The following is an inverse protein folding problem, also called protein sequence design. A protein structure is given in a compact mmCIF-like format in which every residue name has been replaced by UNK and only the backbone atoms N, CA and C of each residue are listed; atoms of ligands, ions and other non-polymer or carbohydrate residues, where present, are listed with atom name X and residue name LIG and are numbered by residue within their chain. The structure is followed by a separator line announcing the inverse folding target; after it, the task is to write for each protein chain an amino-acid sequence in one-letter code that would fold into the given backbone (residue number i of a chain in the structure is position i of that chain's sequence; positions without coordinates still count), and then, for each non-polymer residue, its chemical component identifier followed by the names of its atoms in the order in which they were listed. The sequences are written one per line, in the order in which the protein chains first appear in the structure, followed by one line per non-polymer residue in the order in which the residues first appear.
data_IF_224093860006
#
_entry.id   IF_224093860006
#
_cell.length_a   1.000
_cell.length_b   1.000
_cell.length_c   1.000
_cell.angle_alpha   90.00
_cell.angle_beta   90.00
_cell.angle_gamma   90.00
#
_symmetry.space_group_name_H-M   'P 1'
#
loop_
_entity.id
_entity.type
_entity.pdbx_description
1 polymer ?
#
# COMPACT_ATOMS: atom_id res chain seq x y z
N UNK A 1 -13.01 1.22 -10.67
CA UNK A 1 -13.65 1.67 -9.39
C UNK A 1 -12.66 2.88 -9.11
N UNK A 2 -11.14 2.68 -8.90
CA UNK A 2 -9.97 3.92 -8.25
C UNK A 2 -10.40 4.95 -9.46
N UNK A 3 -10.25 4.63 -10.39
CA UNK A 3 -10.24 5.71 -11.80
C UNK A 3 -11.73 6.54 -11.87
N UNK A 4 -12.86 5.89 -11.36
CA UNK A 4 -13.95 6.46 -11.54
C UNK A 4 -14.46 7.13 -10.22
N UNK A 5 -14.09 6.86 -9.08
CA UNK A 5 -14.09 7.53 -7.93
C UNK A 5 -13.37 8.88 -8.01
N UNK A 6 -12.10 8.65 -8.36
CA UNK A 6 -11.39 10.08 -8.83
C UNK A 6 -11.51 10.67 -9.59
N UNK A 7 -12.40 10.62 -10.84
CA UNK A 7 -13.04 11.55 -12.16
C UNK A 7 -14.43 11.81 -11.33
N UNK A 8 -15.18 11.14 -10.50
CA UNK A 8 -16.03 12.00 -10.24
C UNK A 8 -15.96 12.36 -9.12
N UNK A 9 -15.21 12.68 -8.01
CA UNK A 9 -14.75 13.43 -7.36
C UNK A 9 -13.62 14.97 -7.19
N UNK A 10 -13.00 14.73 -8.37
CA UNK A 10 -12.26 15.92 -9.15
C UNK A 10 -12.59 17.03 -8.77
N UNK A 11 -13.56 17.27 -9.25
CA UNK A 11 -13.72 18.50 -9.57
C UNK A 11 -14.28 19.39 -8.26
N UNK A 12 -14.48 18.79 -6.89
CA UNK A 12 -14.52 18.90 -5.32
C UNK A 12 -13.06 19.54 -5.10
N UNK A 13 -11.74 19.22 -5.49
CA UNK A 13 -10.72 19.08 -4.97
C UNK A 13 -10.22 20.42 -5.21
N UNK A 14 -9.32 21.30 -4.26
CA UNK A 14 -8.69 22.23 -4.66
C UNK A 14 -6.94 22.03 -5.21
N UNK A 15 -6.65 22.91 -6.20
CA UNK A 15 -5.41 22.87 -5.97
C UNK A 15 -4.41 22.33 -4.64
N UNK A 16 -3.46 21.57 -4.37
CA UNK A 16 -2.84 21.47 -3.65
C UNK A 16 -3.26 20.65 -2.53
N UNK A 17 -4.54 19.95 -2.67
CA UNK A 17 -5.26 18.93 -1.62
C UNK A 17 -4.61 17.52 -1.68
N UNK A 18 -4.86 16.90 -1.23
CA UNK A 18 -3.92 15.21 -1.35
C UNK A 18 -5.47 14.08 -1.22
N UNK A 19 -4.79 13.52 -2.49
CA UNK A 19 -5.78 12.10 -2.48
C UNK A 19 -4.89 11.30 -2.36
N UNK A 20 -5.53 10.36 -0.87
CA UNK A 20 -5.30 9.38 -0.82
C UNK A 20 -5.46 7.82 -1.22
N UNK A 21 -4.53 6.83 -1.79
CA UNK A 21 -5.02 5.40 -1.89
C UNK A 21 -5.27 5.17 -0.76
N UNK A 22 -6.35 4.25 -0.24
CA UNK A 22 -6.12 3.53 1.29
C UNK A 22 -7.47 2.32 0.99
N UNK A 23 -6.59 1.03 1.20
CA UNK A 23 -7.51 -0.13 1.44
C UNK A 23 -7.99 -0.28 2.45
N UNK A 24 -9.10 -0.66 2.52
CA UNK A 24 -9.72 -1.62 4.09
C UNK A 24 -9.32 -1.99 5.04
N UNK A 25 -7.86 -2.83 4.49
CA UNK A 25 -6.79 -3.32 5.10
C UNK A 25 -5.41 -2.62 5.79
N UNK A 26 -5.52 -1.30 5.43
CA UNK A 26 -4.43 -1.06 6.16
C UNK A 26 -4.34 0.36 7.02
N UNK A 27 -3.68 0.55 7.98
CA UNK A 27 -3.55 1.46 8.33
C UNK A 27 -2.15 2.18 8.57
N UNK A 28 -2.34 3.64 8.72
CA UNK A 28 -1.40 4.44 8.70
C UNK A 28 -0.46 4.32 10.55
N UNK A 29 1.18 4.25 10.37
CA UNK A 29 1.50 4.01 11.46
C UNK A 29 1.85 5.77 11.61
N UNK A 30 2.22 6.70 10.87
CA UNK A 30 2.68 7.96 10.99
C UNK A 30 1.85 8.47 10.92
N UNK A 31 1.02 10.03 11.71
CA UNK A 31 0.36 10.58 11.48
C UNK A 31 0.23 11.22 9.90
N UNK A 32 -0.77 10.86 8.57
CA UNK A 32 -0.57 11.31 7.61
C UNK A 32 -1.04 13.17 7.61
N UNK A 33 -1.70 13.71 8.32
CA UNK A 33 -2.16 15.08 8.30
C UNK A 33 -0.73 15.36 8.60
N UNK A 34 -0.13 15.13 9.94
CA UNK A 34 1.00 15.69 9.94
C UNK A 34 2.22 15.99 9.01
N UNK A 35 2.35 14.27 8.72
CA UNK A 35 3.64 14.10 7.73
C UNK A 35 3.15 14.73 6.33
N UNK A 36 1.88 15.16 5.78
CA UNK A 36 1.62 16.07 4.60
C UNK A 36 1.78 17.56 4.95
N UNK A 37 1.90 18.24 5.97
CA UNK A 37 1.88 19.45 6.24
C UNK A 37 3.30 19.53 6.43
N UNK A 38 3.94 18.83 6.10
CA UNK A 38 5.59 19.05 6.37
C UNK A 38 6.24 18.96 4.89
N UNK A 39 5.48 18.18 4.34
CA UNK A 39 6.40 17.72 2.80
C UNK A 39 6.02 19.42 2.01
N UNK A 40 7.17 19.65 1.52
CA UNK A 40 7.00 21.32 0.99
C UNK A 40 6.23 20.79 -0.61
N UNK A 41 5.75 22.01 -0.63
CA UNK A 41 5.20 22.51 -2.03
C UNK A 41 5.57 21.89 -3.10
N UNK A 42 6.44 21.97 -3.20
CA UNK A 42 7.30 21.26 -4.86
C UNK A 42 7.09 19.88 -4.89
N UNK A 43 6.89 19.18 -3.76
CA UNK A 43 6.99 17.67 -3.81
C UNK A 43 5.13 17.48 -4.26
N UNK A 44 5.02 16.30 -4.85
CA UNK A 44 3.85 16.30 -4.98
C UNK A 44 3.35 14.82 -5.34
N UNK A 45 4.21 14.09 -4.95
CA UNK A 45 3.68 12.37 -4.82
C UNK A 45 4.61 11.84 -3.20
N UNK A 46 3.71 11.09 -2.36
CA UNK A 46 4.60 10.58 -1.54
C UNK A 46 3.94 9.08 -1.54
N UNK A 47 5.45 8.66 -1.45
CA UNK A 47 5.29 6.88 -0.97
C UNK A 47 5.41 6.50 0.10
N UNK A 48 4.63 5.35 0.14
CA UNK A 48 4.49 4.67 1.34
C UNK A 48 5.40 3.32 1.58
N UNK A 49 6.13 2.70 2.51
CA UNK A 49 6.77 1.56 3.28
C UNK A 49 5.76 0.90 3.13
N UNK A 50 5.22 -0.51 3.19
CA UNK A 50 4.61 -1.28 3.54
C UNK A 50 4.86 -1.83 4.27
N UNK A 51 4.56 -2.11 5.80
CA UNK A 51 4.97 -3.18 6.47
C UNK A 51 3.40 -4.46 6.21
N UNK A 52 4.31 -5.17 5.49
CA UNK A 52 2.59 -6.30 5.20
C UNK A 52 2.71 -7.65 6.40
N UNK A 53 1.50 -7.76 6.99
CA UNK A 53 1.47 -8.70 7.95
C UNK A 53 0.74 -10.31 7.02
N UNK A 54 1.57 -11.26 7.64
CA UNK A 54 1.79 -12.19 7.26
C UNK A 54 0.84 -13.40 8.67
N UNK A 55 -0.27 -14.27 8.23
CA UNK A 55 -0.58 -15.13 8.80
C UNK A 55 0.66 -16.44 8.89
N UNK A 56 1.29 -16.87 9.96
CA UNK A 56 2.60 -17.87 9.90
C UNK A 56 1.49 -18.94 10.43
N UNK A 57 2.73 -19.86 10.49
CA UNK A 57 2.95 -21.59 10.80
C UNK A 57 2.38 -20.95 12.26
N UNK A 58 2.96 -20.36 13.21
CA UNK A 58 3.11 -19.84 14.72
C UNK A 58 1.26 -19.78 14.90
N UNK A 59 0.49 -18.66 13.89
CA UNK A 59 -0.55 -18.41 13.79
C UNK A 59 -1.73 -19.50 13.78
N UNK A 60 -1.40 -20.08 12.92
CA UNK A 60 -1.89 -21.47 12.13
C UNK A 60 -2.44 -22.51 13.31
N UNK A 61 -0.87 -22.45 14.03
CA UNK A 61 -0.71 -23.38 14.85
C UNK A 61 -2.02 -22.55 16.48
N UNK A 62 -1.96 -21.50 16.72
CA UNK A 62 -2.69 -20.68 17.39
C UNK A 62 -4.27 -21.17 17.19
N UNK A 63 -4.67 -20.89 16.03
CA UNK A 63 -5.96 -20.63 15.37
C UNK A 63 -6.39 -22.28 15.13
N UNK A 64 -5.68 -23.34 14.48
CA UNK A 64 -5.95 -24.97 15.17
C UNK A 64 -6.52 -25.22 16.60
N UNK A 65 -5.95 -24.72 17.83
CA UNK A 65 -6.52 -24.20 18.89
C UNK A 65 -7.45 -23.66 18.99
N UNK A 66 -7.49 -22.33 19.10
CA UNK A 66 -8.21 -21.84 19.46
C UNK A 66 -9.01 -20.71 18.38
N UNK A 67 -9.55 -20.97 17.47
CA UNK A 67 -10.30 -20.48 15.93
C UNK A 67 -11.08 -19.23 16.53
N UNK A 68 -10.94 -18.66 17.78
CA UNK A 68 -11.87 -17.94 18.09
C UNK A 68 -11.05 -16.76 18.50
N UNK A 69 -9.41 -16.69 18.27
CA UNK A 69 -8.96 -15.88 19.08
C UNK A 69 -7.89 -15.33 17.34
N UNK A 70 -8.60 -15.82 16.39
CA UNK A 70 -8.68 -14.61 14.89
C UNK A 70 -10.27 -14.29 14.36
N UNK A 71 -11.02 -14.00 14.62
CA UNK A 71 -12.04 -13.17 14.30
C UNK A 71 -12.20 -12.50 13.21
N UNK A 72 -13.02 -12.75 12.63
CA UNK A 72 -13.12 -12.46 10.87
C UNK A 72 -12.99 -10.80 10.56
N UNK A 73 -13.60 -9.74 12.11
CA UNK A 73 -13.92 -8.63 10.86
C UNK A 73 -13.10 -7.57 12.76
N UNK A 74 -12.21 -7.63 13.75
CA UNK A 74 -12.01 -7.32 14.71
C UNK A 74 -10.28 -7.04 14.92
N UNK A 75 -9.11 -6.21 14.83
CA UNK A 75 -8.20 -5.75 15.65
C UNK A 75 -6.94 -6.88 15.06
N UNK A 76 -7.04 -7.09 13.62
CA UNK A 76 -6.03 -7.56 13.13
C UNK A 76 -4.06 -7.22 13.88
N UNK A 77 -4.22 -6.21 13.86
CA UNK A 77 -3.50 -5.55 15.23
C UNK A 77 -2.74 -6.06 16.13
N UNK A 78 -3.91 -6.73 16.69
CA UNK A 78 -3.78 -7.59 17.89
C UNK A 78 -2.96 -8.80 17.89
N UNK A 79 -3.95 -9.73 16.79
CA UNK A 79 -3.77 -11.03 16.24
C UNK A 79 -2.16 -11.40 15.49
N UNK A 80 -2.62 -10.24 14.78
CA UNK A 80 -1.00 -10.73 13.50
C UNK A 80 0.04 -9.62 13.92
N UNK A 81 1.21 -10.07 14.45
CA UNK A 81 2.21 -9.54 15.17
C UNK A 81 3.72 -9.93 14.25
N UNK A 82 3.44 -10.85 13.06
CA UNK A 82 4.86 -11.10 12.09
C UNK A 82 4.37 -10.43 10.62
N UNK A 83 5.92 -9.60 10.29
CA UNK A 83 5.50 -8.83 9.60
C UNK A 83 6.64 -8.76 8.30
N UNK A 84 6.48 -8.29 6.87
CA UNK A 84 7.77 -8.80 6.15
C UNK A 84 7.66 -6.80 5.45
N UNK A 85 8.50 -6.12 4.97
CA UNK A 85 8.72 -4.64 5.22
C UNK A 85 9.83 -4.47 3.86
N UNK A 86 9.13 -5.16 2.69
CA UNK A 86 10.29 -5.53 1.56
C UNK A 86 9.66 -4.67 0.14
N UNK A 87 8.46 -3.57 0.35
CA UNK A 87 7.20 -3.19 -0.68
C UNK A 87 7.19 -1.67 -0.32
N UNK A 88 6.78 -0.91 -0.98
CA UNK A 88 6.85 0.56 -1.41
C UNK A 88 5.72 0.77 -2.39
N UNK A 89 5.03 1.62 -2.06
CA UNK A 89 4.11 2.21 -3.63
C UNK A 89 3.84 3.84 -3.29
N UNK A 90 2.86 4.08 -4.02
CA UNK A 90 2.54 5.34 -4.21
C UNK A 90 1.02 5.22 -3.47
N UNK A 91 0.86 6.26 -2.47
CA UNK A 91 0.27 6.45 -1.14
C UNK A 91 -0.70 7.47 -1.74
N UNK A 92 -0.08 8.53 -1.64
CA UNK A 92 -0.24 10.13 -1.72
C UNK A 92 -0.12 10.85 -3.16
N UNK A 93 -0.58 11.58 -3.68
CA UNK A 93 -0.56 12.74 -5.11
C UNK A 93 -1.12 13.76 -4.67
N UNK A 94 -0.69 14.83 -5.00
CA UNK A 94 -1.17 16.21 -4.50
C UNK A 94 -1.77 16.97 -5.50
N UNK A 95 -3.54 17.33 -5.48
CA UNK A 95 -4.15 17.44 -6.73
C UNK A 95 -3.51 18.40 -7.38
N UNK A 96 -3.68 18.81 -8.27
CA UNK A 96 -3.76 19.36 -9.64
C UNK A 96 -4.41 19.56 -10.74
N UNK A 97 -5.09 20.64 -11.15
CA UNK A 97 -5.85 20.81 -12.60
C UNK A 97 -5.24 19.64 -14.02
N UNK A 98 -4.18 19.90 -13.94
CA UNK A 98 -3.45 18.53 -15.16
C UNK A 98 -3.13 17.67 -14.62
N UNK A 99 -3.85 16.64 -13.81
CA UNK A 99 -3.89 15.81 -13.44
C UNK A 99 -4.96 14.85 -14.05
N UNK A 100 -4.26 13.85 -15.06
CA UNK A 100 -5.47 12.73 -15.93
C UNK A 100 -5.65 11.43 -15.45
N UNK A 101 -6.56 10.63 -15.21
CA UNK A 101 -6.55 9.45 -15.00
C UNK A 101 -7.56 8.88 -16.05
N UNK A 102 -6.84 8.10 -16.70
CA UNK A 102 -7.48 7.78 -17.84
C UNK A 102 -7.49 6.07 -18.03
N UNK A 103 -6.35 5.28 -17.93
CA UNK A 103 -6.41 4.38 -17.39
C UNK A 103 -5.31 3.49 -16.65
N UNK A 104 -4.78 2.73 -16.13
CA UNK A 104 -4.24 2.11 -15.12
C UNK A 104 -4.39 2.64 -13.90
N UNK A 105 -3.32 1.99 -12.93
CA UNK A 105 -3.52 2.02 -11.37
C UNK A 105 -3.18 3.76 -11.01
N UNK A 106 -2.65 4.38 -11.43
CA UNK A 106 -2.31 5.70 -10.75
C UNK A 106 -2.56 7.28 -12.42
N UNK A 107 -2.52 7.94 -12.00
CA UNK A 107 -3.07 9.39 -12.73
C UNK A 107 -1.88 9.51 -13.52
N UNK A 108 -1.49 9.79 -14.51
CA UNK A 108 -0.69 10.98 -15.53
C UNK A 108 -0.19 11.94 -15.03
N UNK A 109 1.33 12.68 -15.53
CA UNK A 109 1.31 13.80 -15.11
C UNK A 109 1.87 13.70 -13.78
N UNK A 110 1.46 12.83 -13.33
CA UNK A 110 2.05 13.01 -11.51
C UNK A 110 3.66 13.90 -11.56
N UNK A 111 3.44 14.62 -10.50
CA UNK A 111 5.01 15.26 -10.35
C UNK A 111 6.10 15.02 -9.31
N UNK A 112 7.05 15.33 -8.96
CA UNK A 112 7.98 15.31 -7.99
C UNK A 112 7.46 14.32 -7.10
N UNK A 113 8.42 13.67 -6.88
CA UNK A 113 8.38 12.50 -5.13
C UNK A 113 8.98 12.73 -4.21
N UNK A 114 8.18 13.03 -3.16
CA UNK A 114 9.02 13.42 -1.64
C UNK A 114 9.89 11.99 -1.20
N UNK A 115 11.48 12.75 -0.90
CA UNK A 115 12.20 11.76 -0.25
C UNK A 115 11.99 10.68 0.46
N UNK A 116 11.49 11.47 1.25
CA UNK A 116 10.65 10.71 2.92
C UNK A 116 9.54 9.84 2.04
N UNK A 117 9.45 8.52 2.79
CA UNK A 117 8.45 7.85 2.29
C UNK A 117 7.42 7.78 4.18
N UNK A 118 6.11 7.36 3.44
CA UNK A 118 5.27 7.16 4.99
C UNK A 118 5.00 5.81 5.22
N UNK A 119 5.24 5.65 6.81
CA UNK A 119 4.99 4.42 6.95
C UNK A 119 3.45 3.99 7.36
N UNK A 120 3.22 2.39 6.70
CA UNK A 120 1.72 2.00 6.81
C UNK A 120 1.64 0.58 6.98
N UNK A 121 0.87 -0.03 7.35
CA UNK A 121 0.92 -1.38 7.98
C UNK A 121 -0.59 -2.02 7.10
N UNK A 122 -0.40 -2.92 6.47
CA UNK A 122 -1.31 -3.92 5.60
C UNK A 122 -1.60 -5.44 6.43
N UNK A 123 -3.01 -5.51 6.63
CA UNK A 123 -3.70 -6.91 7.33
C UNK A 123 -4.43 -7.55 6.14
N UNK A 124 -3.69 -8.05 5.40
CA UNK A 124 -4.44 -8.64 4.69
C UNK A 124 -5.01 -10.18 4.42
N UNK A 125 -3.97 -10.54 5.16
CA UNK A 125 -4.07 -12.65 5.75
C UNK A 125 -4.94 -12.30 7.08
N UNK A 126 -5.85 -12.27 7.53
CA UNK A 126 -6.57 -11.57 8.89
C UNK A 126 -6.74 -13.26 9.48
N UNK A 127 -7.19 -14.49 8.55
CA UNK A 127 -7.77 -15.43 9.18
C UNK A 127 -8.31 -16.00 7.99
N UNK A 128 -8.14 -17.51 7.97
CA UNK A 128 -8.18 -18.72 7.08
C UNK A 128 -9.37 -18.24 6.53
N UNK A 129 -10.49 -18.14 7.24
CA UNK A 129 -11.74 -18.11 6.19
C UNK A 129 -11.59 -16.80 5.18
N UNK A 130 -11.17 -14.94 5.77
CA UNK A 130 -10.63 -14.63 4.69
C UNK A 130 -9.68 -14.32 4.04
N UNK A 131 -8.83 -15.71 4.13
CA UNK A 131 -7.30 -15.64 2.99
C UNK A 131 -8.71 -16.79 2.06
N UNK A 132 -8.94 -17.60 2.49
CA UNK A 132 -9.55 -18.52 1.37
C UNK A 132 -10.62 -17.52 0.73
N UNK A 133 -11.42 -16.57 0.97
CA UNK A 133 -12.94 -15.73 0.21
C UNK A 133 -11.81 -14.95 -0.28
N UNK A 134 -10.42 -14.75 -0.24
CA UNK A 134 -9.83 -13.63 -1.04
C UNK A 134 -9.41 -14.17 -2.24
N UNK A 135 -8.72 -15.42 -2.34
CA UNK A 135 -7.99 -16.50 -2.66
C UNK A 135 -9.02 -16.73 -3.86
N UNK A 136 -10.75 -17.36 -3.31
CA UNK A 136 -11.86 -17.31 -4.13
C UNK A 136 -12.38 -16.07 -5.22
N UNK A 137 -12.69 -15.55 -4.88
CA UNK A 137 -12.75 -13.86 -5.59
C UNK A 137 -11.69 -13.61 -6.61
N UNK A 138 -10.36 -13.72 -6.13
CA UNK A 138 -9.13 -13.79 -7.14
C UNK A 138 -9.76 -14.34 -8.02
N UNK A 139 -9.50 -15.90 -8.04
CA UNK A 139 -9.52 -16.60 -9.09
C UNK A 139 -10.91 -16.88 -9.50
N UNK A 140 -11.76 -15.82 -9.40
CA UNK A 140 -13.05 -15.30 -10.32
C UNK A 140 -12.98 -14.91 -11.04
N UNK A 141 -12.02 -13.48 -10.14
CA UNK A 141 -11.55 -12.58 -11.23
C UNK A 141 -10.86 -12.72 -12.32
N UNK A 142 -9.94 -13.85 -12.02
CA UNK A 142 -9.29 -14.37 -13.10
C UNK A 142 -9.85 -15.16 -14.21
N UNK A 143 -10.60 -15.79 -14.44
CA UNK A 143 -11.54 -16.41 -14.73
C UNK A 143 -12.54 -15.92 -15.74
N UNK A 144 -12.57 -15.06 -14.57
CA UNK A 144 -13.94 -13.31 -15.83
C UNK A 144 -12.72 -13.00 -16.86
N UNK A 145 -11.38 -13.32 -16.47
CA UNK A 145 -10.64 -12.12 -18.07
C UNK A 145 -10.09 -10.94 -17.07
N UNK A 146 -9.45 -11.06 -15.81
CA UNK A 146 -9.00 -9.88 -15.32
C UNK A 146 -7.39 -10.32 -14.64
N UNK A 147 -6.37 -9.99 -16.13
CA UNK A 147 -5.11 -10.24 -15.85
C UNK A 147 -4.34 -10.30 -14.96
N UNK A 148 -5.01 -8.96 -13.99
CA UNK A 148 -4.49 -8.01 -12.95
C UNK A 148 -3.45 -9.19 -12.09
N UNK A 149 -4.34 -10.30 -11.50
CA UNK A 149 -4.06 -11.22 -10.29
C UNK A 149 -3.09 -12.30 -10.73
N UNK A 150 -3.22 -12.54 -12.46
CA UNK A 150 -2.84 -13.97 -13.36
C UNK A 150 -1.10 -13.85 -12.63
N UNK A 151 -0.05 -15.13 -12.03
CA UNK A 151 0.78 -15.17 -11.96
C UNK A 151 1.02 -14.47 -10.05
N UNK A 152 0.06 -13.83 -9.44
CA UNK A 152 0.42 -13.83 -8.47
C UNK A 152 -0.57 -14.55 -7.48
N UNK A 153 -2.10 -14.97 -7.57
CA UNK A 153 -2.55 -15.92 -6.93
C UNK A 153 -2.67 -17.09 -7.55
N UNK A 154 -2.32 -17.64 -7.76
CA UNK A 154 -2.29 -19.35 -7.72
C UNK A 154 -2.46 -20.46 -6.77
N UNK A 155 -2.38 -19.56 -5.95
CA UNK A 155 -3.04 -20.49 -4.04
C UNK A 155 -4.25 -21.21 -4.27
N UNK A 156 -4.78 -21.96 -4.23
CA UNK A 156 -6.08 -22.61 -3.93
C UNK A 156 -6.33 -23.03 -2.71
N UNK A 157 -5.52 -23.07 -1.66
CA UNK A 157 -5.32 -23.24 -0.09
C UNK A 157 -5.11 -22.15 0.43
N UNK A 158 -5.87 -21.40 1.88
CA UNK A 158 -5.13 -20.54 2.77
C UNK A 158 -3.41 -21.02 3.44
N UNK A 159 -3.65 -22.61 3.55
CA UNK A 159 -2.63 -23.18 4.12
C UNK A 159 -1.03 -22.67 3.46
N UNK A 160 -1.07 -22.60 2.06
CA UNK A 160 0.03 -22.26 0.78
C UNK A 160 0.32 -20.73 1.07
N UNK A 161 -0.90 -19.97 1.59
CA UNK A 161 -0.32 -18.59 1.97
C UNK A 161 0.48 -18.02 3.28
N UNK A 162 0.31 -19.37 3.97
CA UNK A 162 1.29 -19.36 5.32
C UNK A 162 2.33 -18.85 5.25
N UNK A 163 3.02 -18.18 6.14
CA UNK A 163 4.53 -17.91 5.95
C UNK A 163 5.21 -18.56 7.52
N UNK A 164 6.60 -19.37 7.25
CA UNK A 164 7.30 -19.37 8.29
C UNK A 164 7.43 -18.19 8.96
N UNK A 165 7.33 -18.18 10.66
CA UNK A 165 7.76 -17.01 11.31
C UNK A 165 9.12 -16.75 11.30
N UNK A 166 9.92 -17.32 10.99
CA UNK A 166 11.62 -17.21 11.11
C UNK A 166 11.81 -16.53 10.09
N UNK A 167 10.77 -16.33 8.97
CA UNK A 167 11.28 -14.77 7.33
C UNK A 167 10.60 -14.04 7.87
N UNK A 168 10.12 -13.91 8.97
CA UNK A 168 9.32 -12.25 9.34
C UNK A 168 10.00 -11.40 10.64
N UNK A 169 9.64 -10.30 10.65
CA UNK A 169 10.36 -9.47 11.36
C UNK A 169 8.84 -9.60 13.05
N UNK A 170 9.24 -9.18 14.00
CA UNK A 170 7.83 -9.13 15.08
C UNK A 170 8.00 -7.80 15.94
N UNK A 171 6.94 -7.07 15.78
CA UNK A 171 6.19 -6.35 16.28
C UNK A 171 6.39 -6.53 17.74
N UNK A 172 7.07 -7.52 18.79
CA UNK A 172 6.93 -7.83 19.72
C UNK A 172 9.04 -7.56 19.92
N UNK A 173 9.39 -6.96 18.91
CA UNK A 173 10.73 -6.89 19.28
C UNK A 173 10.52 -5.55 19.26
N UNK A 174 12.15 -5.19 20.62
CA UNK A 174 12.37 -4.33 21.14
C UNK A 174 12.50 -2.69 19.87
N UNK A 175 13.09 -3.46 19.10
CA UNK A 175 12.75 -1.86 17.61
C UNK A 175 12.44 -2.62 16.48
N UNK A 176 10.79 -2.73 16.92
CA UNK A 176 9.63 -3.54 15.76
C UNK A 176 9.41 -2.87 14.32
N UNK A 177 10.26 -1.44 13.78
CA UNK A 177 9.75 -0.96 12.64
C UNK A 177 11.46 -1.06 11.88
N UNK A 178 11.41 -2.38 11.32
CA UNK A 178 12.47 -2.75 10.46
C UNK A 178 12.22 -2.64 9.18
N UNK A 179 13.07 -1.92 8.27
CA UNK A 179 12.73 -1.58 7.18
C UNK A 179 14.02 -2.75 6.14
N UNK A 180 13.54 -3.59 5.42
CA UNK A 180 14.78 -3.86 4.58
C UNK A 180 14.78 -3.09 3.19
N UNK A 181 15.58 -1.52 3.37
CA UNK A 181 16.16 -0.83 2.52
C UNK A 181 16.57 -1.69 1.25
N UNK A 182 17.53 -2.55 0.97
CA UNK A 182 17.59 -2.75 -0.34
C UNK A 182 16.66 -3.34 -1.13
N UNK A 183 15.56 -4.06 -0.29
CA UNK A 183 14.23 -5.15 -1.23
C UNK A 183 13.32 -3.98 -1.67
N UNK A 184 13.43 -2.45 -1.20
CA UNK A 184 12.54 -2.07 -1.21
C UNK A 184 12.97 -1.03 -2.82
N UNK A 185 11.59 -0.78 -3.80
CA UNK A 185 11.77 -0.43 -5.24
C UNK A 185 12.15 0.83 -5.14
N UNK A 186 13.13 1.17 -5.79
CA UNK A 186 13.75 2.39 -5.83
C UNK A 186 12.08 3.71 -6.13
N UNK A 187 12.27 4.68 -5.63
CA UNK A 187 11.05 5.52 -5.69
C UNK A 187 11.54 6.53 -6.49
N UNK A 188 12.93 7.35 -6.33
CA UNK A 188 13.20 8.41 -6.24
C UNK A 188 13.30 8.44 -7.86
N UNK A 189 13.16 9.67 -8.48
CA UNK A 189 13.63 9.56 -10.08
C UNK A 189 15.10 9.66 -10.31
N UNK A 190 15.53 9.49 -11.39
CA UNK A 190 17.01 9.78 -11.68
C UNK A 190 17.23 11.37 -11.45
N UNK A 191 18.28 11.01 -10.84
CA UNK A 191 18.51 12.96 -10.88
C UNK A 191 18.47 13.92 -11.67
N UNK A 192 18.77 13.58 -12.90
CA UNK A 192 18.31 14.60 -14.44
C UNK A 192 17.09 14.96 -14.53
N UNK A 193 15.88 13.54 -14.86
CA UNK A 193 15.04 13.56 -14.75
C UNK A 193 13.77 14.63 -13.29
N UNK A 194 14.57 14.33 -12.22
CA UNK A 194 14.05 15.14 -11.24
C UNK A 194 14.73 16.73 -10.97
N UNK A 195 15.30 16.77 -11.63
CA UNK A 195 15.90 18.46 -12.03
C UNK A 195 14.97 18.81 -12.93
N UNK A 196 14.81 18.22 -14.00
CA UNK A 196 13.97 18.57 -15.28
C UNK A 196 12.63 18.71 -14.32
N UNK A 197 11.94 17.87 -14.03
CA UNK A 197 10.58 18.00 -13.62
C UNK A 197 10.48 19.42 -12.21
N UNK A 198 11.47 19.66 -11.39
CA UNK A 198 11.31 20.68 -10.72
C UNK A 198 11.26 21.94 -11.77
N UNK A 199 12.09 22.21 -12.47
CA UNK A 199 12.23 23.14 -13.33
C UNK A 199 10.91 23.63 -13.75
N UNK A 200 10.22 22.26 -14.83
CA UNK A 200 9.20 22.10 -15.51
C UNK A 200 7.75 22.95 -14.51
N UNK A 201 7.86 22.38 -13.62
CA UNK A 201 6.97 22.83 -12.39
C UNK A 201 7.03 24.11 -11.75
N UNK A 202 7.90 24.52 -11.64
CA UNK A 202 8.48 25.99 -11.15
C UNK A 202 8.64 26.90 -12.47
N UNK A 203 8.11 26.86 -13.30
CA UNK A 203 8.38 27.38 -14.00
C UNK A 203 6.74 27.87 -14.67
N UNK A 204 5.59 26.53 -14.52
CA UNK A 204 4.56 26.80 -14.84
C UNK A 204 4.43 25.74 -16.62
N UNK A 205 5.46 25.32 -17.24
CA UNK A 205 5.52 24.98 -17.87
C UNK A 205 4.48 23.38 -18.38
N UNK A 206 4.67 22.79 -17.28
CA UNK A 206 4.08 21.12 -17.17
C UNK A 206 2.81 21.74 -16.42
N UNK A 207 1.75 21.65 -16.14
CA UNK A 207 0.38 21.35 -15.66
C UNK A 207 0.58 20.55 -14.34
#
# INVERSE_FOLDING_TARGET
LRLDTFNHFRPEAAPGDWWCKLDADELYHDDPRAFLAAVPRHHHVVWGVNFQFYFTDEDAARWEKNPQAYPPHTSAEQSLRHYRCDWSEVRFFRHRPGLVWDNGSAPRHLGVVHPRRIRFQHYQYRSPEQINLRLRTRQQAIASGCGTFQGYCEETDWRQKVVPRATCHSMDDPNPLVIEEPKLPRHLEKPAVRLAKLFMHGTGLWP
#
